data_IF_432366673718
#
_entry.id   IF_432366673718
#
_cell.length_a   1.000
_cell.length_b   1.000
_cell.length_c   1.000
_cell.angle_alpha   90.00
_cell.angle_beta   90.00
_cell.angle_gamma   90.00
#
_symmetry.space_group_name_H-M   'P 1'
#
loop_
_entity.id
_entity.type
_entity.pdbx_description
1 polymer ?
#
# COMPACT_ATOMS: atom_id res chain seq x y z
N UNK A 1 8.49 18.60 -25.49
CA UNK A 1 9.51 17.68 -24.30
C UNK A 1 8.82 17.71 -23.08
N UNK A 2 8.32 16.40 -22.40
CA UNK A 2 7.78 15.93 -21.24
C UNK A 2 7.83 16.69 -20.01
N UNK A 3 6.47 16.94 -19.34
CA UNK A 3 6.68 17.80 -18.38
C UNK A 3 7.11 17.00 -17.28
N UNK A 4 7.76 17.66 -16.53
CA UNK A 4 8.63 16.75 -15.65
C UNK A 4 7.63 16.05 -14.34
N UNK A 5 8.01 14.90 -13.42
CA UNK A 5 7.48 14.34 -12.83
C UNK A 5 8.02 15.15 -11.14
N UNK A 6 7.32 16.81 -11.08
CA UNK A 6 7.87 17.74 -10.06
C UNK A 6 6.82 17.72 -8.80
N UNK A 7 7.40 16.80 -8.06
CA UNK A 7 6.66 17.35 -6.63
C UNK A 7 5.69 16.40 -5.66
N UNK A 8 6.24 14.81 -6.05
CA UNK A 8 4.98 14.00 -5.13
C UNK A 8 6.22 13.60 -3.74
N UNK A 9 7.41 14.69 -3.71
CA UNK A 9 8.03 14.27 -2.68
C UNK A 9 7.54 15.51 -1.63
N UNK A 10 6.97 16.28 -1.48
CA UNK A 10 6.79 17.41 -0.39
C UNK A 10 5.96 16.54 0.36
N UNK A 11 4.72 15.92 0.06
CA UNK A 11 3.60 15.52 0.75
C UNK A 11 3.95 14.79 2.10
N UNK A 12 5.35 14.11 2.07
CA UNK A 12 5.84 12.93 2.91
C UNK A 12 6.24 14.22 4.12
N UNK A 13 6.37 15.14 4.22
CA UNK A 13 6.63 16.08 5.54
C UNK A 13 4.99 16.33 5.86
N UNK A 14 3.81 16.08 5.77
CA UNK A 14 2.35 16.34 5.97
C UNK A 14 2.03 14.88 7.40
N UNK A 15 2.39 13.89 7.07
CA UNK A 15 2.22 12.77 7.55
C UNK A 15 2.99 12.43 9.10
N UNK A 16 2.64 13.10 10.30
CA UNK A 16 3.02 12.25 11.28
C UNK A 16 2.84 11.05 11.38
N UNK A 17 3.67 10.28 12.31
CA UNK A 17 4.03 9.03 12.35
C UNK A 17 4.98 8.06 11.81
N UNK A 18 5.62 7.16 12.39
CA UNK A 18 6.58 5.73 12.12
C UNK A 18 6.37 5.81 10.56
N UNK A 19 8.08 5.54 10.01
CA UNK A 19 7.55 5.43 8.73
C UNK A 19 7.34 3.44 8.11
N UNK A 20 6.65 2.84 8.08
CA UNK A 20 6.10 1.76 7.71
C UNK A 20 6.17 1.25 6.63
N UNK A 21 7.40 0.24 6.28
CA UNK A 21 7.05 -0.61 5.31
C UNK A 21 6.05 -1.63 5.05
N UNK A 22 4.78 -1.44 4.21
CA UNK A 22 3.80 -2.59 3.82
C UNK A 22 4.39 -3.34 2.80
N UNK A 23 3.55 -4.61 3.01
CA UNK A 23 3.64 -5.57 1.53
C UNK A 23 2.22 -6.24 1.52
N UNK A 24 1.68 -6.15 1.13
CA UNK A 24 0.56 -6.97 0.66
C UNK A 24 0.02 -7.68 -0.66
N UNK A 25 -0.62 -8.61 -0.78
CA UNK A 25 -0.99 -9.43 -2.01
C UNK A 25 -1.87 -9.16 -2.30
N UNK A 26 -2.49 -8.46 -3.60
CA UNK A 26 -3.39 -8.06 -3.92
C UNK A 26 -4.03 -8.72 -5.23
N UNK A 27 -5.65 -8.82 -5.41
CA UNK A 27 -5.90 -9.49 -5.91
C UNK A 27 -7.46 -8.70 -6.80
N UNK A 28 -8.04 -7.60 -6.39
CA UNK A 28 -8.72 -6.92 -7.23
C UNK A 28 -8.86 -6.37 -8.53
N UNK A 29 -10.09 -5.97 -9.43
CA UNK A 29 -10.04 -5.60 -10.49
C UNK A 29 -9.03 -4.62 -11.31
N UNK A 30 -8.61 -3.55 -10.11
CA UNK A 30 -7.44 -2.94 -10.80
C UNK A 30 -6.28 -2.61 -9.98
N UNK A 31 -5.46 -3.34 -10.38
CA UNK A 31 -3.72 -2.72 -9.87
C UNK A 31 -3.53 -1.39 -9.49
N UNK A 32 -3.50 -0.93 -11.33
CA UNK A 32 -2.91 0.68 -11.23
C UNK A 32 -4.04 1.42 -9.69
N UNK A 33 -4.84 1.09 -9.76
CA UNK A 33 -5.67 1.96 -8.51
C UNK A 33 -5.16 1.86 -7.40
N UNK A 34 -4.23 0.74 -6.79
CA UNK A 34 -3.39 0.79 -5.77
C UNK A 34 -2.25 1.54 -6.14
N UNK A 35 -1.74 1.55 -7.42
CA UNK A 35 -0.57 2.17 -7.58
C UNK A 35 -0.64 4.03 -7.38
N UNK A 36 -2.09 4.29 -7.87
CA UNK A 36 -2.44 5.43 -7.83
C UNK A 36 -2.26 5.86 -6.28
N UNK A 37 -3.25 4.77 -5.42
CA UNK A 37 -3.70 5.55 -4.38
C UNK A 37 -2.36 5.74 -3.14
N UNK A 38 -1.06 4.70 -3.83
CA UNK A 38 -0.19 4.50 -2.59
C UNK A 38 1.05 4.94 -3.88
N UNK A 39 1.41 6.29 -3.28
CA UNK A 39 2.41 6.93 -4.12
C UNK A 39 4.15 6.35 -4.39
N UNK A 40 3.88 5.23 -3.31
CA UNK A 40 5.27 4.46 -2.73
C UNK A 40 4.91 3.32 -3.20
N UNK A 41 3.67 2.93 -3.87
CA UNK A 41 3.67 1.31 -4.04
C UNK A 41 4.15 0.63 -5.56
N UNK A 42 5.21 -0.23 -5.14
CA UNK A 42 5.19 -0.72 -6.26
C UNK A 42 5.22 -2.23 -6.48
N UNK A 43 5.12 -2.76 -7.55
CA UNK A 43 4.80 -4.58 -7.68
C UNK A 43 5.85 -4.90 -7.77
N UNK A 44 6.00 -5.64 -6.30
CA UNK A 44 7.35 -6.62 -6.20
C UNK A 44 7.28 -8.13 -6.97
N UNK A 45 6.36 -8.32 -7.53
CA UNK A 45 6.09 -9.93 -7.52
C UNK A 45 5.03 -9.91 -8.27
N UNK A 46 4.66 -11.07 -9.04
CA UNK A 46 3.43 -11.51 -9.53
C UNK A 46 2.94 -13.26 -9.43
N UNK A 47 1.99 -13.51 -8.94
CA UNK A 47 1.75 -14.98 -8.79
C UNK A 47 0.39 -15.35 -9.44
N UNK A 48 0.43 -15.74 -10.34
CA UNK A 48 -0.59 -15.82 -10.99
C UNK A 48 -1.73 -14.66 -11.73
N UNK A 49 -2.58 -14.77 -10.91
CA UNK A 49 -3.54 -13.35 -10.91
C UNK A 49 -3.55 -12.38 -9.44
N UNK A 50 -2.61 -12.72 -9.30
CA UNK A 50 -2.28 -11.80 -7.37
C UNK A 50 -0.68 -11.19 -7.84
N UNK A 51 -0.74 -9.83 -7.42
CA UNK A 51 0.12 -8.96 -7.22
C UNK A 51 0.87 -8.99 -5.77
N UNK A 52 1.91 -8.90 -5.45
CA UNK A 52 2.75 -8.56 -4.28
C UNK A 52 3.26 -6.86 -4.84
N UNK A 53 2.46 -6.42 -3.49
CA UNK A 53 2.78 -4.80 -3.66
C UNK A 53 3.41 -4.35 -2.43
N UNK A 54 4.49 -3.92 -2.62
CA UNK A 54 5.42 -3.11 -1.48
C UNK A 54 5.27 -1.47 -1.47
N UNK A 55 4.91 -1.04 -0.47
CA UNK A 55 5.05 -0.10 -0.17
C UNK A 55 4.68 1.05 1.42
N UNK A 56 6.04 1.96 1.46
CA UNK A 56 6.13 2.77 2.17
C UNK A 56 5.46 3.90 2.61
N UNK A 57 4.31 3.96 3.70
CA UNK A 57 3.26 4.79 4.07
C UNK A 57 3.97 5.37 5.87
N UNK A 58 2.91 6.47 5.90
CA UNK A 58 3.51 7.10 7.29
C UNK A 58 2.45 6.36 8.31
N UNK A 59 2.57 6.22 9.67
CA UNK A 59 1.52 6.07 10.57
C UNK A 59 0.79 4.42 9.83
N UNK A 60 -0.36 4.67 10.51
CA UNK A 60 -1.07 3.56 10.56
C UNK A 60 -2.60 3.82 9.81
N UNK A 61 -2.57 4.97 9.34
CA UNK A 61 -4.02 5.46 8.41
C UNK A 61 -4.04 4.60 6.99
N UNK A 62 -3.47 3.78 6.54
CA UNK A 62 -3.56 2.55 5.51
C UNK A 62 -4.11 1.31 6.15
N UNK A 63 -4.52 1.45 7.10
CA UNK A 63 -4.92 0.13 7.99
C UNK A 63 -6.50 0.44 7.25
N UNK A 64 -6.96 1.57 8.09
CA UNK A 64 -8.54 1.67 7.32
C UNK A 64 -8.98 1.16 6.10
N UNK A 65 -8.02 1.69 5.11
CA UNK A 65 -8.02 1.52 3.39
C UNK A 65 -8.16 0.02 3.26
N UNK A 66 -6.91 -0.88 3.79
CA UNK A 66 -6.98 -2.43 3.61
C UNK A 66 -7.77 -2.95 3.98
N UNK A 67 -8.82 -2.49 5.07
CA UNK A 67 -10.02 -3.16 5.81
C UNK A 67 -11.22 -2.90 4.66
N UNK A 68 -11.18 -1.89 4.11
CA UNK A 68 -11.93 -1.54 3.48
C UNK A 68 -11.96 -2.71 2.08
N UNK A 69 -10.85 -2.76 1.63
CA UNK A 69 -10.07 -3.81 0.38
C UNK A 69 -10.52 -5.17 0.74
N UNK A 70 -10.33 -5.90 2.48
CA UNK A 70 -10.39 -7.10 3.16
C UNK A 70 -10.48 -8.65 1.64
N UNK A 71 -11.52 -8.28 1.13
CA UNK A 71 -12.01 -9.38 0.43
C UNK A 71 -10.80 -9.45 -1.25
N UNK A 72 -9.80 -8.28 -1.28
CA UNK A 72 -8.94 -8.46 -2.52
C UNK A 72 -7.88 -8.44 -1.81
N UNK A 73 -7.55 -8.26 -0.48
CA UNK A 73 -6.30 -7.99 0.30
C UNK A 73 -5.69 -8.41 1.21
N UNK A 74 -4.36 -9.27 1.16
CA UNK A 74 -4.00 -10.31 2.30
C UNK A 74 -2.26 -9.40 2.87
N UNK A 75 -2.86 -8.61 3.67
CA UNK A 75 -0.98 -8.32 4.32
C UNK A 75 -0.41 -9.24 4.82
N UNK A 76 0.96 -9.16 4.36
CA UNK A 76 2.11 -10.34 4.40
C UNK A 76 2.87 -9.41 5.70
N UNK A 77 3.32 -8.28 5.44
CA UNK A 77 3.94 -7.59 6.60
C UNK A 77 3.50 -5.87 6.49
N UNK A 78 3.71 -5.23 7.88
CA UNK A 78 4.09 -6.08 8.97
C UNK A 78 2.93 -6.60 9.77
N UNK A 79 3.95 -7.93 10.31
CA UNK A 79 3.34 -8.87 11.31
C UNK A 79 1.98 -8.43 11.99
N UNK A 80 2.50 -7.41 12.88
CA UNK A 80 2.00 -6.29 13.36
C UNK A 80 0.05 -6.13 12.66
N UNK A 81 0.32 -5.65 11.68
CA UNK A 81 -0.89 -4.79 10.40
C UNK A 81 -1.84 -6.41 10.35
N UNK A 82 -1.36 -7.40 10.15
CA UNK A 82 -1.77 -8.37 10.01
C UNK A 82 -2.61 -9.28 11.29
N UNK A 83 -1.94 -8.93 12.28
CA UNK A 83 -2.63 -9.35 13.65
C UNK A 83 -4.04 -8.25 13.90
N UNK A 84 -3.59 -6.92 14.10
CA UNK A 84 -4.77 -6.28 13.77
C UNK A 84 -6.14 -6.66 12.84
N UNK A 85 -5.90 -6.56 11.81
CA UNK A 85 -6.72 -7.15 10.52
C UNK A 85 -7.49 -8.28 10.93
N UNK A 86 -6.57 -9.56 12.08
CA UNK A 86 -7.28 -10.75 12.10
C UNK A 86 -8.31 -10.62 13.51
N UNK A 87 -7.86 -9.29 14.03
CA UNK A 87 -9.37 -9.53 15.39
C UNK A 87 -10.52 -8.98 15.16
N UNK A 88 -11.01 -8.55 14.04
CA UNK A 88 -11.84 -7.74 13.21
C UNK A 88 -12.98 -8.90 12.70
#
# INVERSE_FOLDING_TARGET
>A
MIAYFEDRNKIQFMYSGEFIKVKFKFWGSSVEAVLDRLATARIIEKEGNKYIIQAGVYGKGILMWIMSQMQFIEVMEPKEFREEIKKL
#
